data_IF_896827800882
#
_entry.id   IF_896827800882
#
_cell.length_a   1.000
_cell.length_b   1.000
_cell.length_c   1.000
_cell.angle_alpha   90.00
_cell.angle_beta   90.00
_cell.angle_gamma   90.00
#
_symmetry.space_group_name_H-M   'P 1'
#
loop_
_entity.id
_entity.type
_entity.pdbx_description
1 polymer ?
#
# COMPACT_ATOMS: atom_id res chain seq x y z
N UNK A 1 -28.99 -67.67 4.65
CA UNK A 1 -29.30 -66.72 5.26
C UNK A 1 -27.81 -66.06 6.26
N UNK A 2 -27.19 -64.76 5.75
CA UNK A 2 -27.93 -63.70 5.65
C UNK A 2 -26.49 -62.72 5.12
N UNK A 3 -27.10 -61.46 3.98
CA UNK A 3 -26.76 -59.88 4.00
C UNK A 3 -24.90 -59.88 4.35
N UNK A 4 -24.39 -60.00 3.49
CA UNK A 4 -23.63 -58.06 2.75
C UNK A 4 -24.51 -57.18 3.45
N UNK A 5 -23.70 -56.43 3.66
CA UNK A 5 -24.22 -55.07 3.86
C UNK A 5 -22.48 -54.14 3.74
N UNK A 6 -21.87 -53.91 2.93
CA UNK A 6 -20.99 -52.87 2.94
C UNK A 6 -21.19 -51.65 2.72
N UNK A 7 -21.02 -50.82 4.15
CA UNK A 7 -21.35 -49.46 3.77
C UNK A 7 -20.10 -48.85 3.66
N UNK A 8 -19.85 -49.06 2.25
CA UNK A 8 -18.66 -47.69 1.88
C UNK A 8 -19.67 -46.52 1.42
N UNK A 9 -19.80 -45.42 1.90
CA UNK A 9 -20.02 -44.29 1.65
C UNK A 9 -18.84 -43.29 2.17
N UNK A 10 -18.72 -42.85 1.01
CA UNK A 10 -17.31 -41.52 1.30
C UNK A 10 -18.70 -40.49 0.78
N UNK A 11 -18.72 -40.19 2.19
CA UNK A 11 -19.67 -38.51 2.36
C UNK A 11 -18.09 -37.96 2.36
N UNK A 12 -17.56 -37.12 0.87
CA UNK A 12 -17.01 -36.45 0.51
C UNK A 12 -15.85 -35.11 2.10
N UNK A 13 -15.56 -35.70 2.79
CA UNK A 13 -14.74 -34.45 2.82
C UNK A 13 -14.37 -33.31 1.36
N UNK A 14 -15.67 -31.91 2.19
CA UNK A 14 -15.52 -31.10 1.11
C UNK A 14 -14.55 -30.75 1.24
N UNK A 15 -13.09 -30.32 1.41
CA UNK A 15 -12.19 -29.84 1.33
C UNK A 15 -12.54 -28.34 0.19
N UNK A 16 -12.64 -27.68 1.18
CA UNK A 16 -13.34 -25.84 0.59
C UNK A 16 -11.54 -25.89 -0.14
N UNK A 17 -11.50 -26.06 -1.40
CA UNK A 17 -10.15 -25.60 -1.95
C UNK A 17 -10.39 -24.14 -1.86
N UNK A 18 -9.93 -22.95 -0.69
CA UNK A 18 -10.26 -21.99 -1.12
C UNK A 18 -9.04 -21.79 -2.30
N UNK A 19 -9.37 -21.31 -3.32
CA UNK A 19 -8.87 -20.54 -4.15
C UNK A 19 -8.49 -19.17 -4.22
N UNK A 20 -7.04 -19.82 -3.62
CA UNK A 20 -6.48 -18.02 -3.39
C UNK A 20 -6.38 -17.54 -5.00
N UNK A 21 -7.03 -16.15 -5.04
CA UNK A 21 -7.12 -15.92 -6.17
C UNK A 21 -5.62 -15.17 -6.36
N UNK A 22 -4.88 -15.93 -6.63
CA UNK A 22 -3.42 -14.85 -7.04
C UNK A 22 -3.76 -13.34 -7.62
N UNK A 23 -3.33 -12.27 -7.22
CA UNK A 23 -3.47 -11.28 -7.57
C UNK A 23 -2.59 -11.23 -8.81
N UNK A 24 -2.99 -11.18 -10.50
CA UNK A 24 -2.64 -11.06 -11.46
C UNK A 24 -1.84 -10.09 -11.94
N UNK A 25 -0.62 -10.12 -12.26
CA UNK A 25 -0.01 -8.87 -12.86
C UNK A 25 -0.67 -7.69 -13.23
N UNK A 26 0.07 -6.42 -13.25
CA UNK A 26 -0.95 -5.58 -14.07
C UNK A 26 -0.16 -4.98 -15.07
N UNK A 27 -0.74 -4.25 -15.96
CA UNK A 27 0.45 -3.31 -16.60
C UNK A 27 0.23 -1.70 -16.90
N UNK A 28 -0.33 -1.44 -15.96
CA UNK A 28 -0.65 -0.01 -15.69
C UNK A 28 -0.57 -0.17 -14.02
N UNK A 29 -0.51 1.69 -13.57
CA UNK A 29 -0.49 1.91 -12.03
C UNK A 29 -1.89 1.69 -11.95
N UNK A 30 -2.65 1.03 -11.24
CA UNK A 30 -3.68 0.90 -10.49
C UNK A 30 -3.94 2.08 -8.72
N UNK A 31 -4.73 2.54 -8.70
CA UNK A 31 -4.97 3.57 -7.49
C UNK A 31 -6.41 3.49 -7.04
N UNK A 32 -6.35 3.13 -5.91
CA UNK A 32 -7.40 2.75 -5.14
C UNK A 32 -7.98 3.49 -3.99
N UNK A 33 -8.70 4.43 -3.96
CA UNK A 33 -9.19 5.29 -2.28
C UNK A 33 -9.77 4.45 -1.55
N UNK A 34 -8.75 3.87 -0.30
CA UNK A 34 -9.50 2.94 0.84
C UNK A 34 -10.22 4.26 1.72
N UNK A 35 -9.57 5.31 2.10
CA UNK A 35 -10.46 6.10 3.20
C UNK A 35 -9.98 7.93 2.31
N UNK A 36 -10.65 8.69 2.55
CA UNK A 36 -10.67 10.17 1.95
C UNK A 36 -11.63 10.84 2.96
N UNK A 37 -10.44 12.06 3.69
CA UNK A 37 -11.27 12.71 4.64
C UNK A 37 -12.38 13.85 4.09
N UNK A 38 -13.27 14.04 4.88
CA UNK A 38 -14.00 14.72 4.56
C UNK A 38 -13.57 16.34 3.97
N UNK A 39 -12.97 16.79 4.97
CA UNK A 39 -12.30 18.16 4.49
C UNK A 39 -10.80 17.61 3.96
N UNK A 40 -10.49 18.29 2.59
CA UNK A 40 -9.48 17.89 2.02
C UNK A 40 -8.62 19.50 1.75
N UNK A 41 -8.43 20.60 2.41
CA UNK A 41 -8.45 21.22 2.01
C UNK A 41 -6.47 21.42 1.83
N UNK A 42 -5.77 20.76 2.55
CA UNK A 42 -4.65 20.40 2.00
C UNK A 42 -4.18 18.98 1.04
N UNK A 43 -4.05 19.54 -0.36
CA UNK A 43 -3.32 17.91 -1.26
C UNK A 43 -2.16 18.47 -1.71
N UNK A 44 -1.80 16.58 -1.99
CA UNK A 44 -0.42 16.54 -2.20
C UNK A 44 -0.44 16.87 -3.78
N UNK A 45 0.61 18.02 -4.24
CA UNK A 45 1.41 18.67 -5.30
C UNK A 45 2.45 18.05 -5.66
N UNK A 46 3.43 17.80 -6.99
CA UNK A 46 4.71 18.09 -7.15
C UNK A 46 5.03 18.29 -6.44
N UNK A 47 6.31 18.65 -5.85
CA UNK A 47 7.29 18.79 -5.08
C UNK A 47 7.22 19.44 -3.86
N UNK A 48 6.06 19.12 -3.32
CA UNK A 48 5.80 18.89 -1.62
C UNK A 48 6.38 18.16 -0.90
N UNK A 49 6.95 18.37 0.30
CA UNK A 49 7.56 17.44 0.81
C UNK A 49 6.53 16.51 1.95
N UNK A 50 6.89 15.41 1.20
CA UNK A 50 5.42 14.67 2.00
C UNK A 50 5.99 13.76 2.93
N UNK A 51 4.87 13.01 3.69
CA UNK A 51 5.44 12.44 5.01
C UNK A 51 4.11 11.41 4.63
N UNK A 52 4.34 9.60 4.90
CA UNK A 52 3.69 8.64 4.24
C UNK A 52 4.02 7.23 4.53
N UNK A 53 3.20 6.89 5.90
CA UNK A 53 3.16 5.56 6.04
C UNK A 53 2.23 4.57 5.03
N UNK A 54 3.11 3.58 5.28
CA UNK A 54 3.10 2.48 4.37
C UNK A 54 3.10 1.29 4.85
N UNK A 55 2.82 -0.21 4.14
CA UNK A 55 3.00 -1.59 4.09
C UNK A 55 3.24 -1.48 2.43
N UNK A 56 4.49 -2.68 2.20
CA UNK A 56 4.65 -2.65 1.08
C UNK A 56 4.96 -4.25 0.60
N UNK A 57 4.17 -4.63 -0.16
CA UNK A 57 3.91 -6.30 0.06
C UNK A 57 3.82 -6.95 -1.57
N UNK A 58 4.29 -8.40 -1.90
CA UNK A 58 4.09 -8.98 -2.66
C UNK A 58 2.86 -9.40 -3.27
N UNK A 59 2.47 -9.58 -4.23
CA UNK A 59 0.91 -9.97 -5.18
C UNK A 59 0.49 -11.30 -4.06
N UNK A 60 1.46 -11.79 -3.19
CA UNK A 60 1.00 -13.18 -2.55
C UNK A 60 1.04 -12.74 -1.25
N UNK A 61 0.92 -11.62 -0.50
CA UNK A 61 0.66 -11.04 0.27
C UNK A 61 1.96 -10.61 1.51
N UNK A 62 3.31 -11.45 0.76
CA UNK A 62 4.65 -11.17 1.63
C UNK A 62 4.92 -10.04 1.87
N UNK A 63 5.15 -9.08 3.22
CA UNK A 63 5.32 -7.97 3.52
C UNK A 63 6.93 -7.79 3.21
N UNK A 64 7.53 -6.69 2.53
CA UNK A 64 9.31 -6.78 2.30
C UNK A 64 9.17 -5.21 2.83
N UNK A 65 8.64 -4.89 2.89
CA UNK A 65 9.00 -3.37 3.87
C UNK A 65 7.29 -2.46 4.66
N UNK A 66 8.06 -1.87 5.77
CA UNK A 66 6.84 -1.44 6.61
C UNK A 66 6.98 -0.24 7.37
N UNK A 67 6.55 0.93 7.03
CA UNK A 67 6.82 2.08 8.32
C UNK A 67 6.62 1.83 9.68
N UNK A 68 5.24 0.96 9.52
CA UNK A 68 4.89 0.79 11.02
C UNK A 68 5.68 0.17 11.76
N UNK A 69 6.20 -0.61 11.31
CA UNK A 69 6.92 -1.77 11.90
C UNK A 69 8.62 -0.77 12.55
N UNK A 70 8.77 0.54 11.59
CA UNK A 70 9.99 1.17 11.88
C UNK A 70 9.65 2.47 13.11
N UNK A 71 8.25 2.65 12.80
CA UNK A 71 7.81 3.69 13.81
C UNK A 71 7.56 4.90 13.12
N UNK A 72 8.21 5.46 12.38
CA UNK A 72 8.60 5.91 11.45
C UNK A 72 7.79 6.75 10.09
N UNK A 73 7.56 7.28 9.44
CA UNK A 73 6.52 7.51 8.21
C UNK A 73 8.45 8.08 7.12
N UNK A 74 8.24 7.28 6.23
CA UNK A 74 9.02 7.90 5.10
C UNK A 74 8.64 9.58 4.04
N UNK A 75 10.14 10.13 4.50
CA UNK A 75 9.50 11.71 4.00
C UNK A 75 10.46 11.95 2.83
N UNK A 76 9.72 12.48 1.68
CA UNK A 76 10.37 13.00 0.38
C UNK A 76 9.90 13.75 -0.34
N UNK A 77 10.69 14.15 -1.91
CA UNK A 77 9.51 15.19 -2.39
C UNK A 77 9.08 14.64 -3.31
N UNK A 78 7.56 14.86 -3.18
CA UNK A 78 6.88 13.87 -4.62
C UNK A 78 6.94 14.70 -5.58
N UNK A 79 7.03 13.47 -6.37
CA UNK A 79 7.22 13.88 -8.19
C UNK A 79 8.72 14.24 -8.72
N UNK A 80 9.50 14.00 -7.77
CA UNK A 80 11.13 14.43 -7.77
C UNK A 80 11.54 13.45 -8.46
N UNK A 81 10.95 11.58 -8.26
CA UNK A 81 11.98 10.71 -8.66
C UNK A 81 12.87 10.13 -7.74
N UNK A 82 12.28 10.61 -6.05
CA UNK A 82 13.19 10.38 -4.95
C UNK A 82 12.84 8.71 -4.37
N UNK A 83 12.01 8.45 -5.11
CA UNK A 83 10.99 7.24 -4.56
C UNK A 83 10.24 6.41 -6.07
N UNK A 84 10.02 5.36 -6.37
CA UNK A 84 9.70 4.49 -7.12
C UNK A 84 8.44 4.94 -7.63
N UNK A 85 8.67 5.36 -9.39
CA UNK A 85 7.59 6.09 -10.31
C UNK A 85 6.32 6.15 -9.90
N UNK A 86 5.68 4.59 -9.58
CA UNK A 86 4.43 4.60 -9.02
C UNK A 86 4.00 5.24 -7.81
N UNK A 87 4.69 5.24 -7.03
CA UNK A 87 4.43 6.54 -5.99
C UNK A 87 4.24 7.82 -5.86
N UNK A 88 5.20 8.66 -7.25
CA UNK A 88 5.53 9.61 -7.74
C UNK A 88 4.22 9.89 -8.59
N UNK A 89 3.22 9.13 -9.00
CA UNK A 89 2.40 9.21 -9.55
C UNK A 89 0.86 8.61 -8.62
N UNK A 90 1.17 7.97 -7.92
CA UNK A 90 0.06 7.25 -7.13
C UNK A 90 -0.33 8.21 -5.96
N UNK A 91 0.23 8.93 -5.54
CA UNK A 91 0.23 9.76 -4.25
C UNK A 91 0.04 11.28 -4.15
N UNK A 92 -0.11 11.75 -5.64
CA UNK A 92 -0.77 12.86 -6.30
C UNK A 92 -2.46 13.62 -6.24
N UNK A 93 -2.32 14.51 -5.47
CA UNK A 93 -3.50 14.92 -5.19
C UNK A 93 -4.68 14.18 -3.92
N UNK A 94 -3.26 13.45 -3.10
CA UNK A 94 -4.09 12.55 -1.84
C UNK A 94 -4.32 14.26 -0.74
N UNK A 95 -5.03 13.91 0.21
CA UNK A 95 -5.46 14.63 1.15
C UNK A 95 -4.49 14.25 2.47
N UNK A 96 -4.19 15.03 3.57
CA UNK A 96 -3.50 14.85 4.76
C UNK A 96 -4.38 13.80 5.24
N UNK A 97 -3.81 12.33 5.79
CA UNK A 97 -5.41 11.49 6.38
C UNK A 97 -5.41 10.60 5.41
N UNK A 98 -5.89 11.00 4.11
CA UNK A 98 -5.76 10.20 3.03
C UNK A 98 -5.14 8.59 2.74
N UNK A 99 -5.66 7.82 2.44
CA UNK A 99 -5.28 6.54 2.62
C UNK A 99 -5.69 5.85 1.48
N UNK A 100 -4.53 5.03 0.52
CA UNK A 100 -4.87 4.82 -0.66
C UNK A 100 -4.33 3.37 -0.91
N UNK A 101 -4.79 2.38 -1.46
CA UNK A 101 -4.23 1.08 -2.31
C UNK A 101 -3.44 1.20 -3.21
N UNK A 102 -2.24 1.30 -4.08
CA UNK A 102 -1.40 1.16 -4.86
C UNK A 102 -1.33 0.00 -5.47
N UNK A 103 -1.24 -0.37 -6.62
CA UNK A 103 -1.13 -1.56 -7.20
C UNK A 103 0.15 -1.40 -8.33
N UNK A 104 1.35 -1.73 -8.55
CA UNK A 104 2.51 -0.97 -9.24
C UNK A 104 3.03 -2.36 -10.08
N UNK A 105 2.54 -1.72 -11.05
CA UNK A 105 2.91 -2.87 -12.06
C UNK A 105 5.17 -2.58 -12.14
N UNK A 106 5.97 -3.51 -11.99
CA UNK A 106 7.51 -3.76 -12.26
C UNK A 106 8.06 -2.85 -12.88
N UNK A 107 7.22 -2.22 -13.76
CA UNK A 107 7.87 -0.90 -14.89
C UNK A 107 7.88 0.45 -14.24
N UNK A 108 7.00 0.19 -13.08
CA UNK A 108 6.90 1.65 -11.96
C UNK A 108 7.37 1.11 -10.65
N UNK A 109 7.85 0.19 -10.57
CA UNK A 109 8.23 0.02 -9.25
C UNK A 109 10.03 -0.63 -9.57
N UNK A 110 10.63 -1.69 -9.10
CA UNK A 110 11.78 -2.03 -9.18
C UNK A 110 12.49 -2.48 -10.76
N UNK A 111 11.53 -2.72 -11.65
CA UNK A 111 12.00 -3.20 -12.94
C UNK A 111 12.28 -4.73 -13.00
N UNK A 112 13.00 -5.08 -13.89
CA UNK A 112 13.37 -6.29 -14.42
C UNK A 112 14.25 -7.21 -13.16
N UNK A 113 15.29 -6.29 -12.28
CA UNK A 113 16.12 -6.58 -11.69
C UNK A 113 15.21 -6.90 -10.18
N UNK A 114 14.18 -5.88 -10.03
CA UNK A 114 14.04 -6.24 -8.74
C UNK A 114 14.91 -5.47 -7.37
N UNK A 115 14.55 -5.75 -6.30
CA UNK A 115 15.89 -6.03 -4.94
C UNK A 115 16.21 -6.97 -4.34
N UNK A 116 16.68 -7.55 -4.77
CA UNK A 116 16.76 -8.57 -3.79
C UNK A 116 17.49 -8.49 -2.73
N UNK A 117 17.28 -9.60 -1.58
CA UNK A 117 16.71 -10.40 -1.67
C UNK A 117 15.29 -10.61 -1.69
N UNK A 118 14.54 -9.16 -1.15
CA UNK A 118 13.07 -9.23 -0.82
C UNK A 118 12.00 -8.94 -2.27
N UNK A 119 12.74 -8.80 -3.12
CA UNK A 119 11.57 -8.16 -4.34
C UNK A 119 12.33 -8.62 -5.51
N UNK A 120 11.49 -9.41 -6.16
CA UNK A 120 11.96 -10.48 -7.53
C UNK A 120 11.85 -9.41 -8.31
N UNK A 121 13.42 -9.99 -9.37
CA UNK A 121 12.36 -9.14 -10.53
C UNK A 121 11.51 -8.58 -11.08
N UNK A 122 10.95 -8.20 -12.21
CA UNK A 122 9.79 -7.94 -12.53
C UNK A 122 8.24 -8.37 -11.63
N UNK A 123 8.38 -8.07 -10.87
CA UNK A 123 7.52 -8.00 -9.58
C UNK A 123 6.53 -6.69 -9.38
N UNK A 124 5.15 -7.26 -9.51
CA UNK A 124 3.98 -6.33 -8.87
C UNK A 124 4.38 -6.30 -7.68
N UNK A 125 3.74 -4.69 -7.25
CA UNK A 125 3.86 -4.44 -5.65
C UNK A 125 2.52 -3.62 -5.55
N UNK A 126 2.22 -4.29 -4.39
CA UNK A 126 1.21 -3.32 -3.92
C UNK A 126 1.61 -2.92 -2.86
N UNK A 127 0.95 -1.54 -2.04
CA UNK A 127 1.03 -0.66 -1.28
C UNK A 127 0.10 -0.29 -0.76
N UNK A 128 -0.08 -0.51 0.63
CA UNK A 128 -1.28 0.41 1.17
C UNK A 128 -0.70 1.63 1.82
N UNK A 129 -1.37 2.66 1.61
CA UNK A 129 -0.42 4.47 2.26
C UNK A 129 -1.34 5.37 2.57
N UNK A 130 -0.73 5.85 3.89
CA UNK A 130 -1.45 6.88 4.46
C UNK A 130 -0.42 8.14 4.12
N UNK A 131 -1.45 9.42 3.74
CA UNK A 131 -0.61 10.57 3.53
C UNK A 131 -0.57 11.43 5.00
N UNK A 132 0.23 11.46 5.33
CA UNK A 132 0.38 11.84 7.23
C UNK A 132 0.89 13.46 7.24
N UNK A 133 1.52 14.01 6.26
CA UNK A 133 2.29 15.23 6.38
C UNK A 133 2.27 15.79 4.71
N UNK A 134 2.20 17.22 4.82
CA UNK A 134 2.88 17.89 3.53
C UNK A 134 3.15 18.94 3.72
N UNK A 135 4.62 19.26 3.64
CA UNK A 135 6.01 20.47 4.20
C UNK A 135 5.31 20.46 5.71
N UNK A 136 5.27 19.93 6.35
CA UNK A 136 5.53 19.63 8.15
C UNK A 136 3.64 20.33 8.61
N UNK A 137 3.02 20.22 7.58
CA UNK A 137 1.72 20.62 7.99
C UNK A 137 0.95 18.63 7.82
N UNK A 138 -0.26 18.74 9.53
CA UNK A 138 -0.59 17.36 9.55
C UNK A 138 -2.17 17.88 9.65
N UNK A 139 -2.87 16.61 9.85
CA UNK A 139 -3.97 16.63 9.92
C UNK A 139 -4.42 17.39 11.61
N UNK A 140 -5.06 18.21 11.63
CA UNK A 140 -5.28 19.07 12.76
C UNK A 140 -6.01 17.81 13.87
N UNK A 141 -5.06 16.96 14.64
CA UNK A 141 -5.58 16.41 15.96
C UNK A 141 -4.41 16.28 16.52
N UNK A 142 -4.05 17.19 16.93
CA UNK A 142 -2.83 17.39 17.69
C UNK A 142 -1.67 18.70 17.31
N UNK A 143 -2.40 20.11 17.17
CA UNK A 143 -2.18 21.61 17.18
C UNK A 143 -1.77 21.79 18.80
N UNK A 144 -0.27 21.65 19.40
CA UNK A 144 -0.10 22.65 20.86
C UNK A 144 0.32 23.92 19.84
N UNK A 145 -0.34 24.93 20.15
CA UNK A 145 0.10 26.14 20.19
C UNK A 145 1.92 26.25 20.02
N UNK A 146 2.20 26.44 19.12
CA UNK A 146 3.37 27.86 19.18
C UNK A 146 2.59 29.22 18.56
N UNK A 147 2.71 29.80 19.47
CA UNK A 147 2.65 31.10 20.01
C UNK A 147 3.61 32.04 18.93
N UNK A 148 3.81 32.51 18.22
CA UNK A 148 5.14 33.57 17.80
C UNK A 148 4.41 34.59 19.07
N UNK A 149 5.30 34.47 19.91
CA UNK A 149 5.51 35.90 20.55
C UNK A 149 6.90 36.62 19.83
N UNK A 150 6.40 37.34 19.07
CA UNK A 150 7.19 38.31 18.98
C UNK A 150 6.29 40.14 18.57
N UNK A 151 6.53 40.40 19.97
CA UNK A 151 6.78 41.64 20.29
C UNK A 151 6.63 41.90 21.70
#
# INVERSE_FOLDING_TARGET
>A
MGKFLICVAFISSLLLLVSAKKSRDVTDLQIGVKYKPENCSIQAHKGNRVKVHYHGMLTDGTIFDSSYERGDPIEFELGSGQVIKGWDQGLLGMCIGEKRKLKIPAKLGYGAQGSPPKIPGGATLVFDTELVAINGKTSSSGQSTEEDEEL
#
